data_IF_917063024688
#
_entry.id   IF_917063024688
#
_cell.length_a   1.000
_cell.length_b   1.000
_cell.length_c   1.000
_cell.angle_alpha   90.00
_cell.angle_beta   90.00
_cell.angle_gamma   90.00
#
_symmetry.space_group_name_H-M   'P 1'
#
loop_
_entity.id
_entity.type
_entity.pdbx_description
1 polymer ?
#
# COMPACT_ATOMS: atom_id res chain seq x y z
N UNK A 1 -5.12 -6.74 18.12
CA UNK A 1 -6.59 -6.01 17.73
C UNK A 1 -5.82 -4.38 17.39
N UNK A 2 -6.16 -4.30 16.69
CA UNK A 2 -5.93 -2.72 15.74
C UNK A 2 -7.07 -1.84 16.25
N UNK A 3 -6.69 -0.96 17.21
CA UNK A 3 -7.92 -0.21 17.66
C UNK A 3 -7.73 1.18 17.63
N UNK A 4 -8.99 1.48 16.88
CA UNK A 4 -9.26 2.91 16.24
C UNK A 4 -9.77 4.10 16.89
N UNK A 5 -9.18 5.08 17.11
CA UNK A 5 -9.55 6.37 17.99
C UNK A 5 -10.01 7.17 17.22
N UNK A 6 -11.37 7.67 16.91
CA UNK A 6 -12.05 9.10 16.62
C UNK A 6 -12.19 9.86 17.27
N UNK A 7 -11.50 11.23 16.85
CA UNK A 7 -11.54 12.42 17.44
C UNK A 7 -12.09 13.07 17.21
N UNK A 8 -12.36 13.14 15.62
CA UNK A 8 -13.33 14.03 14.55
C UNK A 8 -14.26 12.81 13.91
N UNK A 9 -14.97 12.63 14.07
CA UNK A 9 -16.20 11.77 13.05
C UNK A 9 -16.39 12.38 12.08
N UNK A 10 -16.18 13.61 11.51
CA UNK A 10 -16.87 14.01 9.88
C UNK A 10 -15.55 14.10 9.44
N UNK A 11 -14.37 14.03 9.95
CA UNK A 11 -12.89 13.44 9.01
C UNK A 11 -13.07 12.34 9.13
N UNK A 12 -13.16 11.55 9.98
CA UNK A 12 -13.20 9.65 9.91
C UNK A 12 -13.70 9.90 8.37
N UNK A 13 -15.19 9.67 8.68
CA UNK A 13 -16.15 9.56 7.63
C UNK A 13 -15.45 10.19 6.15
N UNK A 14 -15.37 10.74 6.11
CA UNK A 14 -14.83 11.46 4.47
C UNK A 14 -13.50 10.62 4.31
N UNK A 15 -12.53 10.31 5.43
CA UNK A 15 -11.39 9.18 4.95
C UNK A 15 -11.92 7.93 4.69
N UNK A 16 -12.93 7.80 5.45
CA UNK A 16 -13.74 6.23 5.63
C UNK A 16 -14.13 5.99 4.31
N UNK A 17 -14.77 7.04 3.13
CA UNK A 17 -15.45 7.01 2.31
C UNK A 17 -14.12 7.03 1.03
N UNK A 18 -12.64 6.97 1.31
CA UNK A 18 -11.91 6.97 0.19
C UNK A 18 -11.12 5.58 0.28
N UNK A 19 -11.51 4.76 1.64
CA UNK A 19 -10.44 3.17 1.81
C UNK A 19 -11.07 2.31 0.47
N UNK A 20 -12.34 2.26 -0.12
CA UNK A 20 -12.26 1.26 -1.56
C UNK A 20 -11.13 1.55 -2.71
N UNK A 21 -11.23 3.28 -2.65
CA UNK A 21 -10.18 3.17 -3.89
C UNK A 21 -9.18 3.35 -3.70
N UNK A 22 -8.30 3.34 -2.42
CA UNK A 22 -7.01 3.18 -1.69
C UNK A 22 -7.01 1.63 -2.08
N UNK A 23 -7.75 0.90 -1.42
CA UNK A 23 -7.28 -0.53 -1.37
C UNK A 23 -7.57 -1.22 -3.17
N UNK A 24 -8.51 -0.68 -3.71
CA UNK A 24 -8.60 -0.63 -5.15
C UNK A 24 -7.14 -0.44 -6.11
N UNK A 25 -6.72 0.62 -5.89
CA UNK A 25 -5.10 1.14 -6.35
C UNK A 25 -4.11 0.26 -5.81
N UNK A 26 -3.88 -0.18 -4.82
CA UNK A 26 -3.10 -0.84 -4.50
C UNK A 26 -3.11 -2.36 -4.31
N UNK A 27 -4.28 -3.11 -4.60
CA UNK A 27 -4.53 -4.35 -5.31
C UNK A 27 -4.62 -4.21 -6.74
N UNK A 28 -4.76 -2.93 -7.49
CA UNK A 28 -4.53 -3.24 -9.12
C UNK A 28 -3.36 -3.25 -9.40
N UNK A 29 -2.48 -2.19 -8.50
CA UNK A 29 -0.66 -2.27 -8.33
C UNK A 29 -0.15 -3.66 -8.57
N UNK A 30 -0.55 -4.56 -7.10
CA UNK A 30 0.18 -6.14 -6.85
C UNK A 30 -0.56 -6.67 -8.39
N UNK A 31 -1.12 -6.50 -8.55
CA UNK A 31 -1.78 -7.55 -9.83
C UNK A 31 -1.13 -7.36 -11.10
N UNK A 32 -0.99 -6.15 -11.27
CA UNK A 32 -0.19 -6.15 -12.38
C UNK A 32 1.09 -5.80 -12.28
N UNK A 33 1.67 -5.75 -11.14
CA UNK A 33 3.14 -5.83 -10.95
C UNK A 33 3.41 -8.12 -10.97
N UNK A 34 1.81 -8.49 -10.63
CA UNK A 34 2.24 -10.17 -10.49
C UNK A 34 2.10 -10.88 -11.72
N UNK A 35 1.54 -9.90 -12.72
CA UNK A 35 0.75 -10.75 -13.91
C UNK A 35 2.10 -11.61 -14.44
N UNK A 36 3.65 -11.15 -15.11
CA UNK A 36 4.65 -11.57 -15.54
C UNK A 36 4.77 -13.20 -14.80
N UNK A 37 4.34 -12.69 -12.89
CA UNK A 37 5.23 -14.44 -12.80
C UNK A 37 3.79 -14.86 -12.78
N UNK A 38 3.06 -14.63 -13.00
CA UNK A 38 1.89 -16.16 -13.09
C UNK A 38 1.59 -16.54 -14.36
N UNK A 39 2.47 -15.32 -15.67
CA UNK A 39 2.30 -16.14 -17.20
C UNK A 39 2.89 -17.21 -16.85
N UNK A 40 4.00 -17.45 -16.00
CA UNK A 40 5.08 -18.64 -16.38
C UNK A 40 4.39 -19.71 -16.83
N UNK A 41 4.64 -20.29 -18.04
CA UNK A 41 3.97 -21.83 -18.20
C UNK A 41 4.35 -23.23 -17.31
N UNK A 42 3.62 -23.62 -16.63
CA UNK A 42 4.06 -24.50 -15.76
C UNK A 42 4.56 -25.71 -16.04
N UNK A 43 4.30 -26.23 -17.65
CA UNK A 43 4.35 -26.97 -18.62
C UNK A 43 5.94 -27.18 -18.87
N UNK A 44 6.51 -25.84 -19.25
CA UNK A 44 7.80 -25.51 -19.86
C UNK A 44 8.52 -24.54 -19.10
N UNK A 45 8.39 -24.49 -18.02
CA UNK A 45 9.14 -23.70 -17.13
C UNK A 45 10.52 -22.66 -17.96
N UNK A 46 10.91 -21.34 -18.29
CA UNK A 46 12.15 -20.92 -18.71
C UNK A 46 12.41 -19.96 -17.85
N UNK A 47 13.79 -20.25 -17.21
CA UNK A 47 14.48 -19.66 -16.45
C UNK A 47 14.24 -18.15 -16.76
N UNK A 48 14.91 -17.52 -18.18
CA UNK A 48 15.31 -16.77 -18.56
C UNK A 48 13.97 -15.91 -18.21
N UNK A 49 12.74 -16.54 -18.71
CA UNK A 49 11.22 -15.50 -18.62
C UNK A 49 11.02 -15.29 -17.26
N UNK A 50 11.26 -16.48 -16.22
CA UNK A 50 11.38 -16.05 -14.46
C UNK A 50 12.31 -14.62 -14.21
N UNK A 51 13.34 -15.02 -14.44
CA UNK A 51 14.39 -13.71 -13.84
C UNK A 51 14.25 -12.45 -14.42
N UNK A 52 13.85 -12.39 -16.02
CA UNK A 52 12.86 -11.05 -16.61
C UNK A 52 11.72 -10.75 -15.16
N UNK A 53 10.22 -11.47 -15.45
CA UNK A 53 9.43 -11.53 -14.69
C UNK A 53 9.67 -10.83 -13.20
N UNK A 54 10.87 -11.21 -12.29
CA UNK A 54 11.08 -11.31 -11.42
C UNK A 54 12.12 -9.55 -11.61
N UNK A 55 12.68 -9.35 -12.33
CA UNK A 55 13.22 -8.21 -12.21
C UNK A 55 11.70 -6.85 -12.66
N UNK A 56 10.80 -7.50 -13.39
CA UNK A 56 10.03 -6.71 -13.56
C UNK A 56 8.86 -6.53 -12.60
N UNK A 57 8.80 -7.29 -11.62
CA UNK A 57 8.20 -7.25 -10.63
C UNK A 57 9.02 -5.99 -9.68
N UNK A 58 10.13 -6.66 -9.20
CA UNK A 58 11.27 -5.54 -7.76
C UNK A 58 10.99 -4.04 -8.63
N UNK A 59 10.45 -3.86 -10.45
CA UNK A 59 10.67 -2.65 -10.66
C UNK A 59 9.20 -1.81 -10.10
N UNK A 60 8.49 -2.55 -9.96
CA UNK A 60 7.19 -2.13 -9.71
C UNK A 60 7.13 -1.56 -7.90
N UNK A 61 8.12 -2.46 -7.10
CA UNK A 61 8.03 -2.73 -5.88
C UNK A 61 7.67 -0.89 -5.24
N UNK A 62 8.25 0.30 -5.97
CA UNK A 62 8.13 0.94 -5.57
C UNK A 62 7.11 1.68 -5.44
N UNK A 63 6.06 1.32 -6.76
CA UNK A 63 4.61 1.91 -6.77
C UNK A 63 3.80 1.09 -5.79
N UNK A 64 4.01 0.08 -5.46
CA UNK A 64 3.26 -0.97 -4.60
C UNK A 64 3.08 0.09 -3.48
N UNK A 65 4.80 0.37 -3.13
CA UNK A 65 5.27 0.55 -1.48
C UNK A 65 4.36 2.08 -1.14
N UNK A 66 4.44 2.69 -2.54
CA UNK A 66 3.64 4.44 -2.74
C UNK A 66 1.72 3.97 -1.96
N UNK A 67 1.07 2.96 -3.10
CA UNK A 67 -0.12 3.15 -2.72
C UNK A 67 -0.38 2.46 -1.23
N UNK A 68 0.49 1.65 -0.75
CA UNK A 68 0.36 1.07 0.60
C UNK A 68 0.83 1.93 1.25
N UNK A 69 1.40 2.97 1.11
CA UNK A 69 1.58 4.23 2.16
C UNK A 69 0.36 5.34 2.39
N UNK A 70 -0.42 5.34 1.24
CA UNK A 70 -1.71 6.07 0.55
C UNK A 70 -2.04 4.73 1.69
N UNK A 71 -2.91 3.85 1.73
CA UNK A 71 -3.80 2.58 2.37
C UNK A 71 -3.55 3.18 3.79
N UNK A 72 -2.17 2.93 4.31
CA UNK A 72 -1.62 3.62 5.88
C UNK A 72 -2.70 4.76 6.02
N UNK A 73 -2.16 5.67 4.91
CA UNK A 73 -2.39 7.12 5.57
C UNK A 73 -4.07 7.14 6.06
N UNK A 74 -5.02 6.82 4.78
CA UNK A 74 -6.19 7.01 4.58
C UNK A 74 -6.92 5.58 6.43
N UNK A 75 -6.67 4.56 6.61
CA UNK A 75 -6.60 3.74 7.49
C UNK A 75 -6.17 5.04 8.68
N UNK A 76 -4.87 5.88 8.67
CA UNK A 76 -4.91 6.62 9.78
C UNK A 76 -5.65 7.62 10.02
N UNK A 77 -6.28 8.27 9.09
CA UNK A 77 -7.52 9.19 9.04
C UNK A 77 -8.67 8.57 9.17
N UNK A 78 -8.77 7.64 9.46
CA UNK A 78 -10.08 6.76 10.13
C UNK A 78 -10.00 6.94 11.24
N UNK A 79 -8.65 6.83 12.16
CA UNK A 79 -8.28 6.91 13.32
C UNK A 79 -7.59 5.38 13.61
N UNK A 80 -6.97 4.58 13.13
CA UNK A 80 -5.69 4.15 13.47
C UNK A 80 -4.20 4.77 13.64
N UNK A 81 -4.02 4.69 15.34
CA UNK A 81 -3.01 4.95 15.70
C UNK A 81 -1.75 4.42 15.13
N UNK A 82 -0.63 5.35 14.82
CA UNK A 82 1.04 5.26 14.47
C UNK A 82 1.41 3.65 15.12
N UNK A 83 1.17 3.87 16.13
CA UNK A 83 1.34 2.03 17.10
C UNK A 83 0.24 0.96 16.81
N UNK A 84 -0.61 1.19 16.33
CA UNK A 84 -1.45 0.01 15.90
C UNK A 84 -1.03 -0.23 14.40
N UNK A 85 -0.45 0.83 13.25
CA UNK A 85 -0.06 0.67 11.94
C UNK A 85 1.49 -0.12 12.50
N UNK A 86 1.97 0.22 13.14
CA UNK A 86 3.30 -0.23 13.08
C UNK A 86 3.07 -1.70 13.87
N UNK A 87 2.18 -1.90 14.67
CA UNK A 87 1.88 -3.42 14.64
C UNK A 87 1.04 -4.38 13.76
N UNK A 88 0.22 -3.50 12.88
CA UNK A 88 -0.36 -4.37 11.95
C UNK A 88 0.96 -4.66 10.49
N UNK A 89 1.90 -3.33 10.34
CA UNK A 89 2.64 -3.69 9.71
C UNK A 89 3.47 -4.33 9.45
N UNK A 90 4.22 -4.48 10.83
CA UNK A 90 5.27 -5.09 11.53
C UNK A 90 6.89 -4.54 11.26
N UNK A 91 6.41 -2.98 11.18
CA UNK A 91 7.69 -1.98 11.17
C UNK A 91 7.79 -1.43 12.40
N UNK A 92 8.86 -0.64 12.42
CA UNK A 92 8.54 0.77 13.53
C UNK A 92 7.88 1.66 13.66
N UNK A 93 8.20 2.53 14.27
CA UNK A 93 6.74 4.01 14.37
C UNK A 93 7.43 4.51 13.81
N UNK A 94 8.89 5.08 13.89
CA UNK A 94 9.76 5.88 13.06
C UNK A 94 9.68 5.78 11.27
N UNK A 95 9.08 4.33 10.88
CA UNK A 95 9.31 4.15 9.82
C UNK A 95 7.61 3.89 9.19
N UNK A 96 7.00 3.89 10.61
CA UNK A 96 5.36 4.10 9.97
C UNK A 96 4.96 5.84 9.99
N UNK A 97 5.42 7.17 10.37
CA UNK A 97 5.63 7.64 10.38
C UNK A 97 6.26 8.58 9.57
N UNK A 98 7.28 8.22 8.67
CA UNK A 98 8.24 8.90 7.42
C UNK A 98 7.02 8.52 6.62
N UNK A 99 6.35 6.76 6.51
CA UNK A 99 5.35 6.44 5.50
C UNK A 99 4.24 7.03 5.48
N UNK A 100 3.72 8.23 6.75
CA UNK A 100 2.51 8.59 6.29
C UNK A 100 2.95 10.06 6.04
N UNK A 101 3.95 10.84 6.18
CA UNK A 101 4.60 12.05 5.75
C UNK A 101 4.51 11.72 4.08
N UNK A 102 5.35 10.76 3.98
CA UNK A 102 5.63 10.71 2.38
C UNK A 102 4.07 10.70 1.38
N UNK A 103 2.88 9.39 1.94
CA UNK A 103 1.86 9.47 1.66
C UNK A 103 0.92 10.95 1.77
N UNK A 104 1.47 11.81 2.31
CA UNK A 104 0.98 13.37 2.61
C UNK A 104 1.38 14.49 1.52
N UNK A 105 2.66 14.30 1.51
CA UNK A 105 3.27 14.66 0.44
C UNK A 105 3.18 14.75 -0.96
N UNK A 106 2.75 13.14 -1.31
CA UNK A 106 2.51 12.52 -2.47
C UNK A 106 0.83 13.10 -2.85
N UNK A 107 -0.04 13.18 -1.81
CA UNK A 107 -1.04 13.78 -1.97
C UNK A 107 -1.13 15.06 -2.67
N UNK A 108 -0.52 16.24 -1.81
CA UNK A 108 0.05 17.63 -2.22
C UNK A 108 0.24 17.61 -3.38
N UNK A 109 1.27 17.06 -4.02
CA UNK A 109 1.92 17.11 -5.19
C UNK A 109 0.54 16.79 -6.38
N UNK A 110 -0.03 15.63 -6.31
CA UNK A 110 -1.29 15.62 -7.71
C UNK A 110 -2.29 16.45 -7.37
N UNK A 111 -2.36 16.76 -6.01
CA UNK A 111 -3.59 18.08 -6.54
C UNK A 111 -3.12 19.40 -7.07
#
# INVERSE_FOLDING_TARGET
MTRFVVTDTAAAARAAAQLPLAASMLQGSIQAASQALRDIEPEAPSPTAAAEALARWRRRQAQIARHENELMLVLHECGASERALATLMHIGRPAVTARLAAARDERETVS
#
